data_IF_309095896430
#
_entry.id   IF_309095896430
#
_cell.length_a   1.000
_cell.length_b   1.000
_cell.length_c   1.000
_cell.angle_alpha   90.00
_cell.angle_beta   90.00
_cell.angle_gamma   90.00
#
_symmetry.space_group_name_H-M   'P 1'
#
loop_
_entity.id
_entity.type
_entity.pdbx_description
1 polymer ?
#
# COMPACT_ATOMS: atom_id res chain seq x y z
N UNK A 1 12.18 6.03 -10.34
CA UNK A 1 11.56 6.68 -9.97
C UNK A 1 9.92 7.38 -10.53
N UNK A 2 9.11 6.73 -9.12
CA UNK A 2 7.53 6.73 -9.39
C UNK A 2 7.27 8.07 -10.52
N UNK A 3 6.44 7.48 -11.18
CA UNK A 3 5.64 9.27 -11.89
C UNK A 3 4.19 9.68 -11.30
N UNK A 4 4.21 9.24 -9.69
CA UNK A 4 2.99 9.36 -9.09
C UNK A 4 2.42 11.59 -9.08
N UNK A 5 3.74 11.91 -9.37
CA UNK A 5 3.64 12.80 -8.89
C UNK A 5 2.88 14.09 -9.84
N UNK A 6 2.62 13.21 -11.20
CA UNK A 6 2.05 13.96 -12.44
C UNK A 6 0.80 13.89 -12.29
N UNK A 7 0.43 12.68 -11.56
CA UNK A 7 -1.71 12.75 -11.32
C UNK A 7 -1.54 13.19 -9.95
N UNK A 8 -1.06 13.27 -8.84
CA UNK A 8 -1.52 13.34 -7.67
C UNK A 8 -1.24 15.21 -7.16
N UNK A 9 -2.26 15.94 -7.52
CA UNK A 9 -1.86 17.31 -7.60
C UNK A 9 -1.80 18.26 -5.84
N UNK A 10 -2.04 17.20 -4.74
CA UNK A 10 -2.48 17.68 -3.50
C UNK A 10 -1.02 17.04 -2.44
N UNK A 11 -0.41 17.68 -2.47
CA UNK A 11 0.97 17.18 -1.96
C UNK A 11 0.72 16.68 -0.59
N UNK A 12 -0.50 16.62 0.23
CA UNK A 12 -0.63 15.54 1.17
C UNK A 12 -0.64 14.22 0.89
N UNK A 13 -1.57 14.58 -0.35
CA UNK A 13 -1.96 12.92 -0.67
C UNK A 13 -0.59 11.87 -1.15
N UNK A 14 0.04 12.87 -1.90
CA UNK A 14 1.49 12.50 -2.82
C UNK A 14 2.09 11.78 -1.32
N UNK A 15 2.37 12.12 -0.71
CA UNK A 15 3.09 12.56 0.97
C UNK A 15 2.54 10.93 1.23
N UNK A 16 1.16 10.54 1.75
CA UNK A 16 0.61 9.70 2.00
C UNK A 16 0.81 8.55 1.17
N UNK A 17 0.55 9.07 -0.12
CA UNK A 17 0.40 7.43 -1.03
C UNK A 17 2.05 6.93 -1.20
N UNK A 18 2.95 7.96 -1.31
CA UNK A 18 4.69 7.43 -0.67
C UNK A 18 4.80 6.85 0.37
N UNK A 19 4.31 7.02 1.33
CA UNK A 19 4.21 6.34 2.80
C UNK A 19 3.87 5.20 2.47
N UNK A 20 2.84 5.07 2.21
CA UNK A 20 2.16 3.83 1.78
C UNK A 20 2.96 2.53 0.76
N UNK A 21 3.41 3.36 -0.09
CA UNK A 21 4.29 2.77 -0.62
C UNK A 21 5.56 2.22 -0.64
N UNK A 22 6.05 2.65 -0.12
CA UNK A 22 7.52 2.43 1.19
C UNK A 22 7.35 1.17 2.02
N UNK A 23 6.46 1.56 2.55
CA UNK A 23 5.74 0.61 3.52
C UNK A 23 5.70 -0.30 3.69
N UNK A 24 4.85 -0.63 2.54
CA UNK A 24 4.62 -2.14 1.78
C UNK A 24 5.49 -2.56 1.23
N UNK A 25 6.29 -1.85 0.66
CA UNK A 25 7.57 -2.48 -0.10
C UNK A 25 8.73 -3.03 1.30
N UNK A 26 8.74 -2.53 1.92
CA UNK A 26 9.80 -3.36 3.03
C UNK A 26 8.86 -4.14 3.71
N UNK A 27 7.40 -4.44 4.29
CA UNK A 27 6.75 -5.52 4.60
C UNK A 27 6.77 -6.98 3.61
N UNK A 28 6.43 -6.56 2.36
CA UNK A 28 6.23 -7.52 1.18
C UNK A 28 7.70 -7.49 0.72
N UNK A 29 8.86 -7.39 1.12
CA UNK A 29 10.04 -7.32 0.17
C UNK A 29 10.30 -7.25 -1.25
N UNK A 30 9.33 -6.19 -1.98
CA UNK A 30 9.03 -5.94 -3.38
C UNK A 30 9.25 -4.41 -3.39
N UNK A 31 10.26 -4.41 -4.70
CA UNK A 31 10.65 -3.06 -4.87
C UNK A 31 9.29 -2.15 -4.62
N UNK A 32 9.65 -0.78 -4.61
CA UNK A 32 8.60 0.14 -4.62
C UNK A 32 7.86 0.38 -5.84
N UNK A 33 8.61 -0.10 -7.14
CA UNK A 33 7.83 0.21 -8.30
C UNK A 33 7.14 -1.24 -8.68
N UNK A 34 7.32 -2.28 -8.10
CA UNK A 34 6.37 -3.26 -8.30
C UNK A 34 5.20 -3.32 -7.30
N UNK A 35 5.13 -2.65 -6.38
CA UNK A 35 4.32 -1.95 -5.21
C UNK A 35 3.36 -0.78 -6.17
N UNK A 36 4.42 -0.07 -6.57
CA UNK A 36 3.25 1.19 -7.41
C UNK A 36 2.80 0.76 -8.47
N UNK A 37 3.34 -0.65 -9.25
CA UNK A 37 2.05 -1.09 -10.40
C UNK A 37 1.67 -1.81 -10.13
N UNK A 38 1.55 -2.83 -8.85
CA UNK A 38 0.41 -3.66 -8.36
C UNK A 38 -0.80 -2.71 -8.07
N UNK A 39 -0.53 -1.99 -7.27
CA UNK A 39 -1.56 -0.67 -6.38
C UNK A 39 -2.44 -0.42 -7.86
N UNK A 40 -1.49 0.33 -8.98
CA UNK A 40 -2.67 1.25 -10.51
C UNK A 40 -2.92 0.20 -10.90
N UNK A 41 -2.28 -0.99 -11.35
CA UNK A 41 -3.02 -1.77 -12.23
C UNK A 41 -4.33 -2.19 -11.36
N UNK A 42 -4.02 -2.48 -10.06
CA UNK A 42 -5.72 -3.37 -9.24
C UNK A 42 -6.64 -1.92 -9.05
N UNK A 43 -6.30 -1.10 -9.33
CA UNK A 43 -7.36 0.30 -9.15
C UNK A 43 -7.13 0.26 -7.75
N UNK A 44 -6.66 0.17 -6.46
CA UNK A 44 -6.16 0.42 -5.78
C UNK A 44 -5.95 1.49 -5.54
N UNK A 45 -4.76 2.40 -6.18
CA UNK A 45 -4.12 3.32 -6.28
C UNK A 45 -5.24 4.66 -5.92
N UNK A 46 -5.81 4.52 -7.25
CA UNK A 46 -6.17 5.92 -8.10
C UNK A 46 -8.31 5.95 -7.19
N UNK A 47 -8.72 4.76 -7.03
CA UNK A 47 -10.10 4.37 -7.33
C UNK A 47 -10.51 3.96 -5.01
N UNK A 48 -9.10 4.17 -4.79
CA UNK A 48 -9.21 3.74 -2.95
C UNK A 48 -8.60 4.69 -2.21
N UNK A 49 -6.98 4.72 -2.59
CA UNK A 49 -6.13 5.66 -1.63
C UNK A 49 -6.40 6.69 -1.88
N UNK A 50 -6.09 7.16 -2.84
CA UNK A 50 -6.42 8.67 -3.15
C UNK A 50 -7.79 9.45 -3.02
N UNK A 51 -8.88 8.37 -3.22
CA UNK A 51 -10.07 9.33 -2.65
C UNK A 51 -10.63 9.26 -1.46
N UNK A 52 -9.77 8.58 -0.43
CA UNK A 52 -10.44 7.76 0.70
C UNK A 52 -9.46 8.38 1.65
N UNK A 53 -8.34 9.68 0.74
CA UNK A 53 -7.18 9.82 2.01
C UNK A 53 -7.67 10.28 3.51
N UNK A 54 -9.09 11.19 3.19
CA UNK A 54 -9.26 11.65 4.52
C UNK A 54 -9.60 10.64 5.98
N UNK A 55 -9.70 9.63 5.14
CA UNK A 55 -10.32 8.18 6.17
C UNK A 55 -8.61 7.55 6.52
N UNK A 56 -8.36 6.74 5.42
CA UNK A 56 -6.99 6.18 5.95
C UNK A 56 -5.87 6.71 5.99
N UNK A 57 -5.72 8.50 6.37
CA UNK A 57 -4.65 8.90 7.59
C UNK A 57 -4.63 8.49 8.62
N UNK A 58 -5.90 8.58 9.25
CA UNK A 58 -6.35 8.41 10.56
C UNK A 58 -6.07 7.66 11.13
N UNK A 59 -5.73 6.46 10.26
CA UNK A 59 -5.39 4.69 10.76
C UNK A 59 -4.37 4.49 11.35
N UNK A 60 -4.20 3.48 12.31
CA UNK A 60 -3.08 3.23 13.22
C UNK A 60 -1.82 2.72 11.64
N UNK A 61 -0.92 2.54 11.74
CA UNK A 61 -0.16 2.05 11.00
C UNK A 61 -0.50 0.70 10.13
N UNK A 62 -0.46 -0.37 11.95
CA UNK A 62 -0.75 -1.91 11.23
C UNK A 62 -2.24 -2.14 10.73
N UNK A 63 -3.33 -1.01 11.22
CA UNK A 63 -4.78 -1.04 10.75
C UNK A 63 -4.26 -0.95 8.83
N UNK A 64 -3.53 0.27 8.87
CA UNK A 64 -3.57 0.90 7.59
C UNK A 64 -3.09 -0.52 6.52
N UNK A 65 -1.78 -1.03 7.15
CA UNK A 65 -1.12 -2.21 6.25
C UNK A 65 -2.46 -3.24 6.44
N UNK A 66 -3.08 -3.87 7.26
CA UNK A 66 -3.96 -4.46 7.26
C UNK A 66 -4.83 -4.56 6.30
N UNK A 67 -5.39 -3.48 5.75
CA UNK A 67 -6.72 -2.76 4.96
C UNK A 67 -6.10 -2.60 3.33
N UNK A 68 -4.93 -2.24 3.34
CA UNK A 68 -4.14 -2.53 1.83
C UNK A 68 -3.86 -3.58 1.56
N UNK A 69 -3.33 -4.65 2.34
CA UNK A 69 -2.84 -5.93 1.83
C UNK A 69 -3.91 -6.81 1.68
N UNK A 70 -4.84 -6.71 2.51
CA UNK A 70 -6.21 -7.47 2.15
C UNK A 70 -6.71 -7.44 1.64
N UNK A 71 -6.59 -6.05 0.57
CA UNK A 71 -7.47 -5.51 -0.76
C UNK A 71 -6.75 -5.71 -1.91
N UNK A 72 -5.48 -5.75 -1.63
CA UNK A 72 -4.55 -6.47 -3.02
C UNK A 72 -5.27 -8.01 -2.81
N UNK A 73 -4.65 -8.54 -1.64
CA UNK A 73 -5.51 -9.90 -2.02
C UNK A 73 -6.55 -10.24 -2.81
N UNK A 74 -7.17 -10.05 -2.26
CA UNK A 74 -9.00 -9.66 -2.61
C UNK A 74 -9.18 -9.03 -4.38
N UNK A 75 -8.02 -8.23 -4.66
CA UNK A 75 -8.17 -8.20 -5.82
C UNK A 75 -6.93 -8.96 -6.60
N UNK A 76 -6.41 -9.91 -6.41
CA UNK A 76 -5.62 -11.02 -6.86
C UNK A 76 -4.09 -10.38 -7.66
N UNK A 77 -3.66 -8.86 -6.68
CA UNK A 77 -2.42 -8.78 -6.85
C UNK A 77 -1.67 -8.94 -5.57
N UNK A 78 -1.68 -9.90 -4.45
CA UNK A 78 -0.95 -10.53 -3.56
C UNK A 78 -1.56 -11.85 -3.26
N UNK A 79 -0.51 -12.85 -2.87
CA UNK A 79 -1.38 -14.07 -2.82
C UNK A 79 -1.57 -13.83 -1.64
N UNK A 80 -2.18 -15.11 -1.27
CA UNK A 80 -2.58 -15.36 0.75
C UNK A 80 -1.47 -15.41 1.56
N UNK A 81 -0.66 -16.32 1.11
CA UNK A 81 0.33 -16.77 1.58
C UNK A 81 1.56 -16.10 1.69
N UNK A 82 1.57 -14.96 0.85
CA UNK A 82 2.85 -13.85 0.77
C UNK A 82 2.38 -13.11 2.04
N UNK A 83 0.97 -12.44 2.30
CA UNK A 83 0.54 -12.18 3.21
C UNK A 83 0.52 -12.41 4.41
N UNK A 84 0.40 -14.17 4.75
CA UNK A 84 0.59 -14.92 6.19
C UNK A 84 2.15 -14.54 6.49
N UNK A 85 2.93 -14.91 5.45
CA UNK A 85 4.36 -14.75 5.93
C UNK A 85 4.53 -13.26 6.43
N UNK A 86 4.36 -12.80 5.98
CA UNK A 86 4.82 -10.74 6.24
C UNK A 86 4.17 -10.70 6.97
N UNK A 87 3.12 -10.94 7.70
CA UNK A 87 2.55 -11.23 9.08
C UNK A 87 3.22 -11.74 10.25
N UNK A 88 3.30 -12.96 9.77
CA UNK A 88 4.51 -13.68 10.75
C UNK A 88 5.46 -13.25 11.12
N UNK A 89 6.16 -12.60 10.34
CA UNK A 89 7.83 -12.31 10.46
C UNK A 89 7.98 -10.54 11.21
N UNK A 90 6.60 -10.24 10.84
CA UNK A 90 6.16 -8.76 11.39
C UNK A 90 5.99 -8.88 13.05
N UNK A 91 5.24 -9.75 13.32
CA UNK A 91 5.10 -10.39 14.69
C UNK A 91 6.10 -10.60 15.62
N UNK A 92 6.94 -11.78 14.52
CA UNK A 92 8.00 -12.43 15.16
C UNK A 92 9.24 -11.10 15.90
N UNK A 93 9.35 -10.18 14.86
CA UNK A 93 10.24 -8.97 15.14
C UNK A 93 10.20 -8.06 16.02
N UNK A 94 8.63 -8.17 16.66
CA UNK A 94 8.86 -7.29 17.81
C UNK A 94 8.77 -8.34 18.99
#
# INVERSE_FOLDING_TARGET
MLEIKQDIKDARVLDFVDFCISELSVLLKLPQQDIYDRLKHSGILYDYIVPSYDVLHTFSFRYLMEDLTDYMCEKGVLSDRCLEEMWKEYDEAE
#
